data_IF_840979644818
#
_entry.id   IF_840979644818
#
_cell.length_a   1.000
_cell.length_b   1.000
_cell.length_c   1.000
_cell.angle_alpha   90.00
_cell.angle_beta   90.00
_cell.angle_gamma   90.00
#
_symmetry.space_group_name_H-M   'P 1'
#
loop_
_entity.id
_entity.type
_entity.pdbx_description
1 polymer ?
#
# COMPACT_ATOMS: atom_id res chain seq x y z
N UNK A 1 45.47 -2.73 -55.42
CA UNK A 1 46.35 -3.81 -56.14
C UNK A 1 45.61 -4.89 -55.18
N UNK A 2 44.84 -6.09 -55.39
CA UNK A 2 43.86 -7.01 -55.12
C UNK A 2 44.21 -8.06 -54.23
N UNK A 3 43.75 -8.47 -53.46
CA UNK A 3 43.42 -9.73 -52.54
C UNK A 3 44.61 -9.85 -51.42
N UNK A 4 44.10 -11.18 -50.02
CA UNK A 4 42.96 -11.44 -49.63
C UNK A 4 43.43 -12.76 -49.17
N UNK A 5 42.64 -12.63 -47.78
CA UNK A 5 42.08 -14.19 -47.63
C UNK A 5 40.94 -13.95 -45.95
N UNK A 6 39.90 -14.63 -46.13
CA UNK A 6 39.09 -14.92 -44.72
C UNK A 6 39.82 -16.00 -43.67
N UNK A 7 39.61 -15.82 -42.82
CA UNK A 7 38.67 -17.35 -41.68
C UNK A 7 39.08 -17.03 -40.52
N UNK A 8 37.88 -17.31 -39.57
CA UNK A 8 36.34 -18.07 -39.47
C UNK A 8 36.49 -17.60 -37.85
N UNK A 9 34.76 -16.84 -37.92
CA UNK A 9 33.75 -17.49 -36.67
C UNK A 9 34.09 -17.11 -35.55
N UNK A 10 33.12 -17.39 -34.25
CA UNK A 10 31.90 -17.64 -34.49
C UNK A 10 30.71 -16.18 -33.57
N UNK A 11 29.78 -15.69 -34.54
CA UNK A 11 28.81 -15.22 -33.93
C UNK A 11 27.66 -16.06 -33.67
N UNK A 12 27.36 -15.43 -32.12
CA UNK A 12 26.53 -16.03 -31.29
C UNK A 12 25.12 -15.18 -31.69
N UNK A 13 24.53 -16.28 -32.11
CA UNK A 13 23.00 -16.08 -32.79
C UNK A 13 22.37 -14.77 -31.83
N UNK A 14 21.64 -14.02 -31.80
CA UNK A 14 20.59 -13.04 -31.22
C UNK A 14 19.29 -13.79 -31.99
N UNK A 15 18.81 -14.78 -31.08
CA UNK A 15 17.72 -15.18 -31.24
C UNK A 15 16.31 -14.38 -30.78
N UNK A 16 15.78 -13.77 -32.04
CA UNK A 16 14.42 -13.09 -31.88
C UNK A 16 13.52 -14.11 -31.34
N UNK A 17 12.70 -13.68 -30.13
CA UNK A 17 11.91 -14.86 -29.49
C UNK A 17 10.62 -14.25 -30.19
N UNK A 18 10.81 -14.79 -31.31
CA UNK A 18 8.79 -14.08 -31.86
C UNK A 18 7.97 -14.91 -30.64
N UNK A 19 6.96 -14.44 -29.95
CA UNK A 19 6.38 -14.78 -29.17
C UNK A 19 5.28 -15.09 -30.10
N UNK A 20 4.32 -15.94 -30.64
CA UNK A 20 3.50 -16.00 -31.50
C UNK A 20 2.23 -15.68 -31.10
N UNK A 21 1.02 -14.86 -31.32
CA UNK A 21 -0.46 -15.02 -31.55
C UNK A 21 -1.08 -16.49 -31.76
N UNK A 22 -1.32 -16.92 -30.47
CA UNK A 22 -2.76 -17.82 -30.76
C UNK A 22 -3.61 -17.08 -30.37
N UNK A 23 -4.51 -16.57 -31.67
CA UNK A 23 -5.57 -16.14 -31.88
C UNK A 23 -6.88 -17.77 -31.56
N UNK A 24 -7.02 -18.03 -30.32
CA UNK A 24 -8.19 -18.70 -30.37
C UNK A 24 -9.16 -18.08 -29.94
N UNK A 25 -9.80 -17.65 -31.05
CA UNK A 25 -11.20 -17.46 -31.51
C UNK A 25 -12.52 -18.31 -31.22
N UNK A 26 -12.53 -17.90 -29.33
CA UNK A 26 -13.99 -18.66 -28.98
C UNK A 26 -14.93 -17.48 -29.20
N UNK A 27 -16.21 -17.81 -30.12
CA UNK A 27 -17.16 -17.22 -30.42
C UNK A 27 -18.01 -17.51 -29.19
N UNK A 28 -17.95 -17.52 -28.21
CA UNK A 28 -18.72 -17.80 -26.93
C UNK A 28 -19.33 -16.39 -26.64
N UNK A 29 -20.43 -15.86 -27.03
CA UNK A 29 -21.68 -15.00 -26.42
C UNK A 29 -21.00 -14.58 -24.59
N UNK A 30 -19.95 -13.58 -24.45
CA UNK A 30 -19.29 -13.95 -22.94
C UNK A 30 -20.77 -11.98 -23.33
N UNK A 31 -21.62 -11.92 -22.17
CA UNK A 31 -22.66 -10.70 -22.27
C UNK A 31 -21.22 -9.28 -22.23
N UNK A 32 -21.30 -8.29 -22.73
CA UNK A 32 -20.54 -7.38 -22.62
C UNK A 32 -20.86 -7.18 -21.88
N UNK A 33 -20.69 -6.43 -20.26
CA UNK A 33 -21.43 -6.19 -19.67
C UNK A 33 -20.94 -4.81 -19.41
N UNK A 34 -21.89 -3.73 -20.10
CA UNK A 34 -21.56 -2.21 -20.38
C UNK A 34 -21.43 -2.10 -18.89
N UNK A 35 -20.32 -1.19 -18.54
CA UNK A 35 -20.20 -0.46 -16.70
C UNK A 35 -21.19 0.26 -16.84
N UNK A 36 -21.68 -0.04 -15.87
CA UNK A 36 -22.85 0.85 -15.17
C UNK A 36 -23.16 0.86 -13.77
N UNK A 37 -23.79 -0.92 -13.23
CA UNK A 37 -24.14 -0.95 -11.98
C UNK A 37 -23.23 -2.37 -11.62
N UNK A 38 -21.96 -2.47 -10.64
CA UNK A 38 -21.80 -3.48 -10.01
C UNK A 38 -22.89 -4.17 -9.37
N UNK A 39 -22.28 -5.25 -9.84
CA UNK A 39 -23.41 -6.91 -9.28
C UNK A 39 -23.85 -6.55 -7.88
N UNK A 40 -24.84 -7.21 -7.12
CA UNK A 40 -25.37 -7.03 -5.81
C UNK A 40 -24.13 -7.53 -5.00
N UNK A 41 -23.55 -8.53 -5.40
CA UNK A 41 -22.16 -9.58 -4.29
C UNK A 41 -21.22 -7.76 -4.13
N UNK A 42 -20.95 -7.13 -5.24
CA UNK A 42 -19.85 -6.49 -4.80
C UNK A 42 -20.38 -4.79 -4.66
N UNK A 43 -21.57 -4.92 -4.98
CA UNK A 43 -22.49 -3.85 -3.85
C UNK A 43 -22.58 -4.33 -2.22
N UNK A 44 -23.12 -5.35 -1.86
CA UNK A 44 -22.92 -6.09 -0.34
C UNK A 44 -20.90 -6.03 0.32
N UNK A 45 -20.18 -6.07 -0.69
CA UNK A 45 -18.81 -6.33 -0.34
C UNK A 45 -18.84 -4.69 0.10
N UNK A 46 -19.06 -3.60 -0.42
CA UNK A 46 -18.61 -2.22 -0.77
C UNK A 46 -19.55 -1.63 0.59
N UNK A 47 -20.48 -2.47 1.56
CA UNK A 47 -21.42 -2.14 2.33
C UNK A 47 -20.70 -2.59 3.28
N UNK A 48 -20.23 -3.80 3.21
CA UNK A 48 -19.10 -4.43 4.52
C UNK A 48 -18.01 -3.88 4.48
N UNK A 49 -17.44 -3.12 3.51
CA UNK A 49 -16.02 -2.22 3.90
C UNK A 49 -16.25 -1.19 4.63
N UNK A 50 -17.43 -0.18 4.37
CA UNK A 50 -17.70 0.59 5.03
C UNK A 50 -17.98 0.48 6.52
N UNK A 51 -18.39 -0.84 6.84
CA UNK A 51 -18.93 -1.06 8.47
C UNK A 51 -17.28 -1.80 9.23
N UNK A 52 -16.86 -1.82 8.62
CA UNK A 52 -15.40 -2.60 9.12
C UNK A 52 -14.59 -1.55 9.06
N UNK A 53 -14.75 -0.36 8.09
CA UNK A 53 -14.46 0.98 8.49
C UNK A 53 -14.63 1.97 9.48
N UNK A 54 -15.75 1.60 9.56
CA UNK A 54 -16.75 2.08 11.03
C UNK A 54 -15.81 1.87 12.20
N UNK A 55 -15.84 0.07 12.40
CA UNK A 55 -15.99 -0.97 13.64
C UNK A 55 -14.26 -0.49 13.94
N UNK A 56 -13.61 -0.44 12.89
CA UNK A 56 -11.38 -0.39 12.86
C UNK A 56 -11.56 1.10 13.79
N UNK A 57 -12.19 2.01 13.77
CA UNK A 57 -12.14 3.26 14.04
C UNK A 57 -12.82 3.82 15.38
N UNK A 58 -13.79 2.67 15.72
CA UNK A 58 -14.27 2.96 17.27
C UNK A 58 -13.07 2.28 18.49
N UNK A 59 -11.67 1.73 17.87
CA UNK A 59 -10.67 1.96 18.62
C UNK A 59 -9.82 3.11 18.82
N UNK A 60 -10.03 4.25 17.84
CA UNK A 60 -9.26 5.43 18.10
C UNK A 60 -8.58 5.61 16.74
N UNK A 61 -8.17 6.51 15.98
CA UNK A 61 -7.72 7.16 15.00
C UNK A 61 -6.77 5.89 14.27
N UNK A 62 -6.98 5.52 12.79
CA UNK A 62 -6.70 4.61 12.42
C UNK A 62 -5.21 5.29 11.59
N UNK A 63 -4.16 4.78 10.61
CA UNK A 63 -3.29 4.99 9.72
C UNK A 63 -3.76 4.51 8.28
N UNK A 64 -3.19 5.17 7.59
CA UNK A 64 -3.75 5.04 6.34
C UNK A 64 -3.45 3.56 5.77
N UNK A 65 -2.30 3.25 6.16
CA UNK A 65 -2.37 1.51 6.07
C UNK A 65 -3.18 0.87 6.25
N UNK A 66 -3.91 0.98 7.87
CA UNK A 66 -4.87 0.13 8.23
C UNK A 66 -6.17 0.60 7.44
N UNK A 67 -6.91 1.65 7.23
CA UNK A 67 -8.10 1.68 5.86
C UNK A 67 -7.68 1.09 4.55
N UNK A 68 -6.01 1.05 4.02
CA UNK A 68 -6.26 0.22 2.89
C UNK A 68 -6.08 -1.19 3.05
N UNK A 69 -5.88 -1.72 4.57
CA UNK A 69 -6.05 -3.03 4.75
C UNK A 69 -7.46 -3.14 4.75
N UNK A 70 -7.98 -2.51 5.33
CA UNK A 70 -9.66 -2.97 5.49
C UNK A 70 -9.94 -3.23 3.87
N UNK A 71 -10.09 -2.41 3.34
CA UNK A 71 -10.31 -2.02 1.64
C UNK A 71 -10.02 -3.34 0.88
N UNK A 72 -8.31 -4.01 1.42
CA UNK A 72 -8.12 -5.07 0.26
C UNK A 72 -8.94 -6.14 0.99
N UNK A 73 -8.47 -6.55 2.33
CA UNK A 73 -9.19 -7.79 3.16
C UNK A 73 -10.14 -8.25 3.24
N UNK A 74 -11.42 -7.03 2.83
CA UNK A 74 -12.93 -7.22 3.06
C UNK A 74 -13.36 -6.91 1.83
N UNK A 75 -13.24 -5.75 1.06
CA UNK A 75 -13.53 -5.38 -0.27
C UNK A 75 -13.44 -6.26 -1.87
N UNK A 76 -11.88 -7.37 -1.34
CA UNK A 76 -11.33 -7.67 -2.58
C UNK A 76 -10.80 -6.94 -3.32
N UNK A 77 -10.18 -6.06 -3.12
CA UNK A 77 -9.74 -4.86 -4.02
C UNK A 77 -9.03 -4.50 -3.66
N UNK A 78 -8.23 -3.06 -4.19
CA UNK A 78 -7.28 -2.53 -4.35
C UNK A 78 -7.22 -0.55 -4.62
N UNK A 79 -6.77 0.28 -3.81
CA UNK A 79 -7.39 1.54 -3.66
C UNK A 79 -6.08 2.02 -4.87
N UNK A 80 -6.63 2.85 -5.58
CA UNK A 80 -6.22 3.63 -7.17
C UNK A 80 -5.47 4.73 -6.49
N UNK A 81 -6.20 5.74 -5.58
CA UNK A 81 -5.97 6.94 -4.92
C UNK A 81 -5.81 7.18 -3.75
N UNK A 82 -5.65 8.41 -2.78
CA UNK A 82 -5.31 8.13 -1.85
C UNK A 82 -5.04 9.94 -1.67
N UNK A 83 -6.65 10.71 -0.79
CA UNK A 83 -6.11 12.47 -0.58
C UNK A 83 -6.42 12.72 0.03
N UNK A 84 -5.92 14.04 1.23
CA UNK A 84 -5.68 14.56 2.68
C UNK A 84 -6.15 15.38 2.44
N UNK A 85 -7.37 15.94 3.16
CA UNK A 85 -8.06 17.03 3.57
C UNK A 85 -8.54 17.55 5.21
N UNK A 86 -8.54 18.91 5.19
CA UNK A 86 -8.63 19.53 6.52
C UNK A 86 -7.39 19.90 7.40
N UNK A 87 -7.02 20.74 8.31
CA UNK A 87 -6.38 20.82 9.02
C UNK A 87 -6.23 19.54 10.30
N UNK A 88 -4.23 19.47 10.69
CA UNK A 88 -4.63 18.08 11.30
C UNK A 88 -5.06 18.09 12.57
N UNK A 89 -5.48 16.64 13.43
CA UNK A 89 -6.39 16.27 13.89
C UNK A 89 -7.92 16.13 13.73
N UNK A 90 -9.04 16.32 14.46
CA UNK A 90 -10.53 15.82 14.11
C UNK A 90 -11.14 16.39 12.79
N UNK A 91 -10.50 17.40 12.40
CA UNK A 91 -11.29 18.00 10.94
C UNK A 91 -10.40 17.15 9.73
N UNK A 92 -9.16 16.73 9.75
CA UNK A 92 -8.56 15.77 9.22
C UNK A 92 -9.06 14.79 8.49
N UNK A 93 -9.36 14.68 7.34
CA UNK A 93 -10.43 13.40 6.58
C UNK A 93 -9.08 13.18 4.82
N UNK A 94 -9.24 11.75 5.14
CA UNK A 94 -8.34 10.46 3.67
C UNK A 94 -9.35 10.18 3.29
N UNK A 95 -9.39 10.64 1.93
CA UNK A 95 -10.18 10.25 0.52
C UNK A 95 -9.81 9.18 -0.04
N UNK A 96 -10.25 8.54 -0.21
CA UNK A 96 -9.30 7.10 -1.31
C UNK A 96 -10.43 6.47 -2.45
N UNK A 97 -9.86 6.53 -3.42
CA UNK A 97 -10.38 6.21 -4.66
C UNK A 97 -10.32 4.61 -5.19
N UNK A 98 -11.13 3.91 -4.75
CA UNK A 98 -10.75 2.27 -4.97
C UNK A 98 -12.11 1.41 -5.65
N UNK A 99 -11.43 0.14 -6.05
CA UNK A 99 -11.68 -0.59 -7.21
C UNK A 99 -12.18 -2.22 -6.27
N UNK A 100 -13.45 -2.67 -5.92
CA UNK A 100 -13.62 -3.55 -5.69
C UNK A 100 -14.17 -4.57 -6.26
N UNK A 101 -13.77 -5.86 -5.60
CA UNK A 101 -14.75 -7.17 -6.59
C UNK A 101 -13.89 -8.01 -7.73
N UNK A 102 -12.72 -7.50 -7.82
CA UNK A 102 -11.71 -7.97 -8.54
C UNK A 102 -10.95 -9.03 -7.94
N UNK A 103 -10.73 -9.43 -6.61
CA UNK A 103 -9.79 -10.13 -5.79
C UNK A 103 -10.59 -10.64 -4.82
N UNK A 104 -9.54 -11.66 -4.13
CA UNK A 104 -9.88 -12.82 -2.87
C UNK A 104 -10.19 -11.80 -1.46
N UNK A 105 -11.44 -12.17 -0.92
CA UNK A 105 -11.35 -11.53 0.24
C UNK A 105 -10.77 -12.56 1.58
N UNK A 106 -10.86 -11.87 2.58
CA UNK A 106 -10.34 -13.58 3.68
C UNK A 106 -11.97 -14.05 3.84
N UNK A 107 -11.72 -15.35 4.09
CA UNK A 107 -12.05 -16.66 4.53
C UNK A 107 -13.49 -16.60 5.87
N UNK A 108 -13.35 -15.34 6.09
CA UNK A 108 -13.80 -14.98 7.83
C UNK A 108 -15.36 -14.21 8.06
N UNK A 109 -15.48 -14.35 6.59
CA UNK A 109 -16.89 -13.60 6.41
C UNK A 109 -17.98 -14.87 7.05
N UNK A 110 -18.97 -14.06 7.79
CA UNK A 110 -20.16 -15.10 7.72
C UNK A 110 -20.81 -15.00 6.59
N UNK A 111 -21.01 -16.13 6.15
CA UNK A 111 -21.81 -16.52 4.95
C UNK A 111 -21.24 -16.22 3.59
N UNK A 112 -19.62 -16.63 3.69
CA UNK A 112 -18.37 -16.67 2.00
C UNK A 112 -18.86 -17.53 1.39
N UNK A 113 -19.15 -18.64 1.76
CA UNK A 113 -19.20 -19.79 0.98
C UNK A 113 -19.75 -19.33 -0.85
N UNK A 114 -20.59 -18.21 -0.85
CA UNK A 114 -21.41 -17.72 -1.81
C UNK A 114 -20.26 -16.30 -2.17
N UNK A 115 -19.56 -15.87 -2.07
CA UNK A 115 -18.70 -14.86 -2.56
C UNK A 115 -17.61 -14.51 -3.24
N UNK A 116 -17.81 -15.70 -3.86
CA UNK A 116 -16.83 -15.99 -5.43
C UNK A 116 -16.37 -14.53 -5.84
N UNK A 117 -15.47 -14.13 -5.84
CA UNK A 117 -15.07 -12.66 -7.32
C UNK A 117 -15.96 -12.76 -8.26
N UNK A 118 -16.76 -11.57 -8.22
CA UNK A 118 -17.47 -10.81 -8.54
C UNK A 118 -17.66 -9.60 -9.40
N UNK A 119 -18.14 -9.15 -9.69
CA UNK A 119 -17.98 -8.48 -10.93
C UNK A 119 -17.15 -6.68 -10.50
N UNK A 120 -16.68 -5.97 -11.44
CA UNK A 120 -16.38 -4.84 -10.14
C UNK A 120 -16.82 -3.31 -10.34
N UNK A 121 -16.41 -2.76 -9.00
CA UNK A 121 -17.05 -2.00 -8.82
C UNK A 121 -16.03 -0.50 -8.65
N UNK A 122 -16.31 1.02 -8.63
CA UNK A 122 -15.46 1.69 -8.53
C UNK A 122 -15.99 2.64 -7.22
N UNK A 123 -15.32 2.93 -5.75
CA UNK A 123 -16.50 3.45 -5.04
C UNK A 123 -15.09 4.78 -4.17
N UNK A 124 -15.35 5.47 -4.09
CA UNK A 124 -14.88 6.59 -3.16
C UNK A 124 -15.17 6.67 -1.81
N UNK A 125 -14.26 6.22 -1.24
CA UNK A 125 -14.65 6.30 0.92
C UNK A 125 -13.86 7.66 1.48
N UNK A 126 -14.89 8.43 1.81
CA UNK A 126 -14.15 9.07 2.92
C UNK A 126 -13.98 8.77 4.48
N UNK A 127 -12.88 8.78 4.95
CA UNK A 127 -12.32 8.34 6.37
C UNK A 127 -12.39 9.49 7.43
N UNK A 128 -12.66 10.01 8.15
CA UNK A 128 -12.20 11.00 8.85
C UNK A 128 -10.92 10.70 10.32
N UNK A 129 -10.69 11.30 10.78
CA UNK A 129 -9.89 10.89 11.83
C UNK A 129 -10.28 10.43 13.23
N UNK A 130 -11.62 11.02 13.66
CA UNK A 130 -11.79 9.76 14.99
C UNK A 130 -12.78 8.87 13.48
N UNK A 131 -12.86 8.53 12.72
CA UNK A 131 -13.60 6.57 11.97
C UNK A 131 -14.48 7.47 10.90
N UNK A 132 -14.97 6.79 10.24
CA UNK A 132 -15.79 6.96 9.18
C UNK A 132 -16.51 8.04 8.94
N UNK A 133 -15.96 9.04 8.05
CA UNK A 133 -16.98 10.15 7.87
C UNK A 133 -17.82 9.96 6.68
N UNK A 134 -18.68 8.75 6.47
CA UNK A 134 -20.04 8.93 6.33
C UNK A 134 -20.54 9.04 4.20
N UNK A 135 -19.41 8.89 3.48
CA UNK A 135 -19.75 8.95 2.08
C UNK A 135 -19.39 7.46 1.31
N UNK A 136 -19.68 6.63 1.01
CA UNK A 136 -19.12 5.86 -0.11
C UNK A 136 -19.35 6.28 -1.21
N UNK A 137 -19.31 6.40 -2.26
CA UNK A 137 -19.93 7.17 -3.11
C UNK A 137 -19.71 6.06 -4.56
N UNK A 138 -20.02 5.46 -5.08
CA UNK A 138 -19.99 4.39 -6.38
C UNK A 138 -19.81 5.51 -7.20
N UNK A 139 -18.92 5.33 -8.29
CA UNK A 139 -18.53 5.97 -9.30
C UNK A 139 -18.07 5.01 -10.67
N UNK A 140 -17.88 5.13 -11.39
CA UNK A 140 -18.07 4.60 -12.95
C UNK A 140 -16.87 4.27 -12.72
N UNK A 141 -16.32 3.32 -13.55
CA UNK A 141 -14.97 3.00 -13.16
C UNK A 141 -14.36 3.34 -14.96
N UNK A 142 -13.87 3.40 -15.14
CA UNK A 142 -12.66 3.37 -16.17
C UNK A 142 -13.01 2.50 -17.06
N UNK A 143 -13.55 2.76 -18.62
CA UNK A 143 -13.63 1.60 -19.25
C UNK A 143 -12.69 0.95 -19.91
N UNK A 144 -11.49 0.88 -19.72
CA UNK A 144 -10.44 -0.04 -19.71
C UNK A 144 -9.90 -0.76 -18.74
N UNK A 145 -10.97 -0.53 -17.62
CA UNK A 145 -10.68 -1.54 -16.62
C UNK A 145 -11.94 -2.99 -16.80
N UNK A 146 -10.72 -3.79 -16.93
CA UNK A 146 -11.54 -5.37 -17.16
C UNK A 146 -11.37 -5.81 -15.70
N UNK A 147 -12.26 -7.14 -15.69
CA UNK A 147 -12.24 -7.98 -13.84
C UNK A 147 -10.79 -8.57 -13.96
N UNK A 148 -10.18 -8.85 -14.83
CA UNK A 148 -8.61 -9.83 -14.94
C UNK A 148 -8.01 -8.54 -14.51
N UNK A 149 -7.43 -7.42 -15.02
CA UNK A 149 -6.63 -6.37 -14.86
C UNK A 149 -7.00 -6.11 -13.22
N UNK A 150 -8.34 -5.58 -12.61
CA UNK A 150 -8.42 -5.44 -11.24
C UNK A 150 -8.05 -6.27 -10.82
N UNK A 151 -8.34 -8.43 -11.07
CA UNK A 151 -8.15 -9.01 -10.06
C UNK A 151 -6.30 -8.94 -10.37
N UNK A 152 -5.50 -8.84 -11.61
CA UNK A 152 -4.56 -8.96 -11.05
C UNK A 152 -3.55 -7.48 -10.33
N UNK A 153 -4.02 -6.54 -10.19
CA UNK A 153 -3.83 -5.45 -9.44
C UNK A 153 -4.28 -5.83 -7.96
N UNK A 154 -4.94 -6.07 -8.03
CA UNK A 154 -5.75 -6.60 -6.53
C UNK A 154 -4.61 -7.21 -5.73
N UNK A 155 -4.26 -8.53 -6.61
CA UNK A 155 -3.49 -9.55 -5.97
C UNK A 155 -1.84 -9.17 -6.11
N UNK A 156 -1.76 -7.91 -7.05
CA UNK A 156 -0.44 -6.75 -6.74
C UNK A 156 -0.23 -6.80 -5.23
N UNK A 157 -1.67 -5.74 -5.16
CA UNK A 157 -1.37 -4.81 -4.02
C UNK A 157 -1.34 -5.61 -2.26
N UNK A 158 -2.34 -7.01 -2.28
CA UNK A 158 -2.32 -7.54 -1.53
C UNK A 158 -0.58 -8.00 -1.27
N UNK A 159 0.02 -8.33 -2.40
CA UNK A 159 1.58 -9.08 -2.31
C UNK A 159 2.70 -8.23 -1.76
N UNK A 160 2.23 -6.73 -1.80
CA UNK A 160 3.17 -5.31 -1.84
C UNK A 160 2.75 -5.06 0.06
N UNK A 161 1.43 -5.41 -0.11
CA UNK A 161 0.92 -4.98 1.64
C UNK A 161 2.00 -5.95 2.51
N UNK A 162 1.81 -7.33 2.09
CA UNK A 162 2.37 -8.53 2.96
C UNK A 162 3.91 -7.83 3.06
N UNK A 163 4.16 -7.28 1.66
CA UNK A 163 6.07 -6.68 1.90
C UNK A 163 6.14 -5.94 2.64
N UNK A 164 5.17 -5.07 2.93
CA UNK A 164 5.17 -3.83 4.15
C UNK A 164 5.41 -3.96 5.40
N UNK A 165 4.42 -4.99 5.61
CA UNK A 165 4.53 -5.87 7.04
C UNK A 165 6.18 -6.07 7.95
N UNK A 166 7.00 -6.22 6.75
CA UNK A 166 8.32 -6.51 7.28
C UNK A 166 9.20 -5.13 7.58
N UNK A 167 8.66 -4.06 7.28
CA UNK A 167 9.31 -2.72 7.25
C UNK A 167 8.38 -1.99 8.69
N UNK A 168 7.36 -2.75 9.40
CA UNK A 168 6.67 -2.38 10.34
C UNK A 168 7.34 -2.80 11.47
N UNK A 169 7.69 -1.54 12.38
CA UNK A 169 8.44 -1.28 13.97
C UNK A 169 7.61 -0.95 14.81
N UNK A 170 6.88 -1.47 15.91
CA UNK A 170 6.65 -0.82 16.82
C UNK A 170 6.76 0.06 17.46
N UNK A 171 7.87 -0.09 18.29
CA UNK A 171 8.77 0.63 18.24
C UNK A 171 9.90 0.59 18.79
N UNK A 172 10.82 1.58 17.96
CA UNK A 172 12.48 1.44 17.57
C UNK A 172 13.16 2.28 17.68
N UNK A 173 14.50 2.92 18.53
CA UNK A 173 15.02 4.05 18.38
C UNK A 173 14.87 5.21 18.58
N UNK A 174 15.79 6.02 19.27
CA UNK A 174 15.46 7.07 19.89
C UNK A 174 15.52 8.30 18.72
N UNK A 175 15.34 8.24 17.16
CA UNK A 175 16.02 9.44 16.23
C UNK A 175 15.07 8.76 14.98
N UNK A 176 14.72 9.81 14.32
CA UNK A 176 13.91 9.74 13.09
C UNK A 176 15.55 10.04 11.87
N UNK A 177 15.26 8.72 11.05
CA UNK A 177 16.69 8.83 10.14
C UNK A 177 16.36 10.31 9.35
N UNK A 178 17.86 11.11 9.32
CA UNK A 178 18.07 12.23 8.17
C UNK A 178 18.65 12.02 6.35
N UNK A 179 18.86 10.66 6.41
CA UNK A 179 19.68 10.40 5.29
C UNK A 179 19.02 9.24 4.70
N UNK A 180 18.98 8.76 3.14
CA UNK A 180 18.63 7.40 2.62
C UNK A 180 19.48 6.61 3.78
N UNK A 181 20.83 6.61 4.15
CA UNK A 181 21.61 5.35 3.89
C UNK A 181 21.06 5.43 6.20
N UNK A 182 21.32 5.88 6.46
CA UNK A 182 20.48 5.99 7.84
C UNK A 182 19.15 5.18 7.93
N UNK A 183 17.87 5.42 6.84
CA UNK A 183 16.83 5.04 6.70
C UNK A 183 16.38 3.63 6.33
N UNK A 184 17.69 3.19 5.12
CA UNK A 184 17.92 1.82 4.59
C UNK A 184 18.44 1.15 6.02
N UNK A 185 18.73 1.48 6.62
CA UNK A 185 19.76 0.62 8.12
C UNK A 185 19.23 0.58 9.11
N UNK A 186 17.81 1.03 8.95
CA UNK A 186 16.87 1.07 10.37
C UNK A 186 15.92 -0.31 9.70
N UNK A 187 15.86 -0.32 8.48
CA UNK A 187 15.48 -2.13 8.05
C UNK A 187 16.48 -3.09 8.51
N UNK A 188 17.73 -2.94 8.45
CA UNK A 188 18.76 -3.93 8.76
C UNK A 188 18.31 -4.35 10.20
N UNK A 189 18.03 -3.28 11.26
CA UNK A 189 18.59 -3.32 12.32
C UNK A 189 17.86 -4.07 13.81
N UNK A 190 17.47 -4.76 13.30
CA UNK A 190 16.86 -5.96 14.27
C UNK A 190 17.44 -7.38 14.37
N UNK A 191 18.82 -7.31 13.41
CA UNK A 191 19.84 -8.24 13.70
C UNK A 191 20.59 -8.08 14.89
N UNK A 192 20.75 -9.72 16.25
CA UNK A 192 22.10 -9.26 16.69
C UNK A 192 22.95 -8.92 16.53
N UNK A 193 24.06 -7.99 16.73
CA UNK A 193 26.01 -8.79 16.17
C UNK A 193 26.09 -10.13 16.20
N UNK A 194 26.25 -10.90 15.26
CA UNK A 194 26.55 -11.66 14.76
C UNK A 194 25.45 -12.69 14.26
N UNK A 195 24.28 -12.77 14.00
CA UNK A 195 22.93 -12.88 13.38
C UNK A 195 24.00 -12.64 12.05
N UNK A 196 23.48 -13.61 11.10
CA UNK A 196 23.45 -13.67 9.86
C UNK A 196 22.15 -12.48 8.97
N UNK A 197 22.57 -11.36 8.87
CA UNK A 197 21.47 -10.25 8.30
C UNK A 197 20.59 -10.90 7.65
N UNK A 198 19.03 -10.64 8.14
CA UNK A 198 18.20 -11.01 6.86
C UNK A 198 17.98 -10.92 5.39
N UNK A 199 18.00 -11.86 4.43
CA UNK A 199 18.10 -11.13 3.10
C UNK A 199 17.67 -9.74 3.43
N UNK A 200 17.94 -8.65 2.47
CA UNK A 200 17.64 -7.52 2.06
C UNK A 200 16.26 -7.40 1.70
N UNK A 201 15.28 -7.14 2.16
CA UNK A 201 13.95 -7.02 0.97
C UNK A 201 13.88 -6.56 0.08
N UNK A 202 13.50 -7.19 -0.87
CA UNK A 202 13.07 -7.15 -1.83
C UNK A 202 12.97 -5.85 -2.88
N UNK A 203 13.80 -5.40 -3.49
CA UNK A 203 13.98 -3.86 -3.99
C UNK A 203 14.78 -2.53 -3.45
N UNK A 204 15.59 -2.96 -2.16
CA UNK A 204 16.79 -2.16 -1.97
C UNK A 204 17.34 -1.37 -2.95
N UNK A 205 18.08 -2.68 -3.51
CA UNK A 205 19.02 -2.55 -4.54
C UNK A 205 18.87 -0.76 -5.39
N UNK A 206 17.64 -0.64 -5.72
CA UNK A 206 16.79 0.50 -6.69
C UNK A 206 16.68 1.32 -6.07
N UNK A 207 16.86 1.71 -4.52
CA UNK A 207 16.54 2.79 -3.74
C UNK A 207 17.34 3.86 -4.17
N UNK A 208 17.22 5.21 -4.18
CA UNK A 208 17.73 6.15 -4.77
C UNK A 208 17.66 7.34 -3.16
N UNK A 209 18.65 8.62 -3.26
CA UNK A 209 18.15 9.92 -2.42
C UNK A 209 16.82 10.41 -2.46
N UNK A 210 16.34 10.34 -4.08
CA UNK A 210 15.34 10.96 -4.35
C UNK A 210 13.99 10.35 -3.76
N UNK A 211 14.39 8.90 -3.53
CA UNK A 211 13.33 8.12 -2.92
C UNK A 211 12.87 8.24 -1.37
N UNK A 212 13.82 9.23 -0.82
CA UNK A 212 13.95 9.40 0.89
C UNK A 212 13.64 10.97 0.76
N UNK A 213 12.72 11.62 1.17
CA UNK A 213 12.34 12.64 1.64
C UNK A 213 12.22 12.94 2.97
N UNK A 214 12.46 13.96 3.79
CA UNK A 214 12.52 14.55 5.18
C UNK A 214 11.49 15.78 5.38
N UNK A 215 10.69 16.07 6.19
CA UNK A 215 9.96 16.94 6.62
C UNK A 215 10.40 17.60 8.11
N UNK A 216 10.09 18.77 8.24
CA UNK A 216 10.65 19.66 9.57
C UNK A 216 9.04 20.15 10.19
N UNK A 217 8.42 19.20 11.41
CA UNK A 217 7.17 19.74 11.45
C UNK A 217 7.36 19.99 13.25
N UNK A 218 7.40 21.12 13.76
CA UNK A 218 7.56 21.52 15.11
C UNK A 218 6.36 21.44 15.75
N UNK A 219 4.75 20.87 15.51
CA UNK A 219 3.78 21.13 16.17
C UNK A 219 3.02 20.30 15.68
N UNK A 220 3.11 19.71 14.27
CA UNK A 220 2.13 18.69 13.62
C UNK A 220 2.78 17.32 13.34
N UNK A 221 3.37 16.27 13.72
CA UNK A 221 2.41 14.90 13.61
C UNK A 221 2.52 14.48 12.15
N UNK A 222 3.37 14.81 11.49
CA UNK A 222 3.34 14.22 9.94
C UNK A 222 5.19 13.58 10.07
N UNK A 223 5.11 12.45 9.17
CA UNK A 223 6.43 12.06 8.93
C UNK A 223 7.72 12.76 8.80
N UNK A 224 8.33 12.51 9.97
CA UNK A 224 9.81 13.68 10.26
C UNK A 224 10.58 13.04 8.83
N UNK A 225 10.47 11.98 8.10
CA UNK A 225 11.09 11.22 7.19
C UNK A 225 10.37 10.19 6.53
N UNK A 226 10.02 9.99 5.35
CA UNK A 226 9.74 9.29 4.60
C UNK A 226 10.66 8.09 3.21
N UNK A 227 10.68 6.72 3.35
CA UNK A 227 11.16 6.47 1.87
C UNK A 227 9.75 5.31 1.22
N UNK A 228 10.31 5.49 -0.26
CA UNK A 228 9.71 4.50 -0.93
C UNK A 228 10.84 3.36 -1.44
N UNK A 229 9.74 2.16 -1.26
CA UNK A 229 10.48 1.14 -2.26
C UNK A 229 10.15 0.66 -2.56
N UNK A 230 10.42 1.00 -4.20
CA UNK A 230 9.83 -0.05 -5.18
C UNK A 230 9.76 -1.37 -5.60
N UNK A 231 8.56 -2.21 -5.84
CA UNK A 231 8.84 -3.44 -5.84
C UNK A 231 8.87 -4.15 -6.94
N UNK A 232 9.95 -5.23 -7.12
CA UNK A 232 9.95 -5.91 -8.36
C UNK A 232 9.11 -6.64 -9.04
N UNK A 233 7.71 -7.03 -8.43
CA UNK A 233 6.75 -6.96 -9.23
C UNK A 233 5.46 -5.90 -9.43
N UNK A 234 6.34 -4.88 -9.36
CA UNK A 234 5.54 -3.72 -9.52
C UNK A 234 5.23 -3.08 -8.18
N UNK A 235 4.21 -1.80 -8.12
CA UNK A 235 3.73 -1.01 -7.24
C UNK A 235 5.06 -0.70 -5.94
N UNK A 236 4.33 0.08 -4.85
CA UNK A 236 5.24 0.72 -4.05
C UNK A 236 4.97 0.48 -2.48
N UNK A 237 5.98 0.35 -1.46
CA UNK A 237 5.91 0.09 -0.08
C UNK A 237 6.37 1.92 0.02
N UNK A 238 5.61 2.76 0.86
CA UNK A 238 5.39 3.65 1.70
C UNK A 238 5.83 2.97 3.17
N UNK A 239 7.11 3.84 3.41
CA UNK A 239 7.72 3.49 5.00
C UNK A 239 7.80 5.05 5.67
N UNK A 240 6.99 4.99 6.41
CA UNK A 240 6.87 5.97 7.01
C UNK A 240 7.86 5.99 8.72
N UNK A 241 9.02 7.34 8.77
CA UNK A 241 9.41 7.31 10.59
C UNK A 241 8.58 8.61 11.01
N UNK A 242 8.26 8.18 12.33
CA UNK A 242 8.05 9.91 12.53
C UNK A 242 8.12 9.69 14.44
N UNK A 243 8.69 10.82 14.88
CA UNK A 243 8.45 10.98 15.95
C UNK A 243 7.17 11.02 17.51
N UNK A 244 7.15 9.99 18.01
CA UNK A 244 6.61 9.91 18.55
C UNK A 244 6.51 10.18 20.29
N UNK A 245 6.08 10.82 21.56
CA UNK A 245 6.08 10.67 22.49
C UNK A 245 5.44 9.70 22.71
N UNK A 246 6.03 8.52 23.64
CA UNK A 246 5.89 6.81 24.14
C UNK A 246 5.59 7.45 25.54
N UNK A 247 4.63 6.67 26.60
CA UNK A 247 4.20 7.13 27.74
C UNK A 247 4.13 5.08 27.89
N UNK A 248 4.75 5.18 29.55
CA UNK A 248 4.73 4.09 30.17
C UNK A 248 4.48 3.87 31.41
N UNK A 249 3.73 2.86 31.80
CA UNK A 249 2.86 2.73 33.40
C UNK A 249 4.37 1.15 33.70
N UNK A 250 4.32 1.77 34.62
CA UNK A 250 5.27 0.04 34.94
C UNK A 250 5.98 0.27 36.61
N UNK A 251 5.66 -0.91 37.55
CA UNK A 251 6.41 -0.55 38.81
C UNK A 251 6.43 0.63 39.45
N UNK A 252 4.92 1.27 39.38
CA UNK A 252 4.38 2.37 40.25
C UNK A 252 4.90 3.63 39.27
N UNK A 253 5.51 3.62 38.48
CA UNK A 253 5.95 4.67 37.52
C UNK A 253 4.84 4.99 36.36
N UNK A 254 4.98 6.13 36.53
CA UNK A 254 4.65 6.63 34.99
C UNK A 254 5.74 7.30 34.07
N UNK A 255 6.08 7.55 32.81
CA UNK A 255 7.63 7.98 32.27
C UNK A 255 6.49 8.59 30.56
N UNK A 256 7.37 9.44 30.41
CA UNK A 256 7.49 9.56 28.93
C UNK A 256 8.60 9.94 28.11
N UNK A 257 8.97 9.19 26.99
CA UNK A 257 10.25 9.65 26.34
C UNK A 257 10.03 9.74 24.97
N UNK A 258 10.44 10.62 24.05
CA UNK A 258 10.54 10.78 22.65
C UNK A 258 11.22 9.14 22.33
N UNK A 259 10.52 9.02 20.97
CA UNK A 259 10.87 7.20 20.12
C UNK A 259 10.37 7.80 18.91
N UNK A 260 11.07 6.98 17.85
CA UNK A 260 10.54 7.15 16.49
C UNK A 260 9.47 5.20 16.15
N UNK A 261 8.36 5.31 15.78
CA UNK A 261 7.76 4.64 14.81
C UNK A 261 8.16 4.50 13.49
N UNK A 262 8.28 3.14 13.15
CA UNK A 262 8.18 3.10 11.49
C UNK A 262 6.95 2.40 11.29
N UNK A 263 6.25 3.13 10.51
CA UNK A 263 5.05 2.38 9.78
C UNK A 263 5.02 2.58 8.26
N UNK A 264 4.53 0.66 7.83
CA UNK A 264 4.64 0.69 6.41
C UNK A 264 3.65 0.51 6.01
N UNK A 265 3.58 -0.01 4.57
CA UNK A 265 2.21 0.37 3.82
C UNK A 265 2.43 -0.04 2.42
N UNK A 266 1.25 -0.75 1.44
CA UNK A 266 1.41 -0.60 0.01
C UNK A 266 1.02 0.90 -0.55
N UNK A 267 1.47 1.84 -1.06
CA UNK A 267 1.04 2.66 -1.93
C UNK A 267 -0.13 2.73 -2.91
N UNK A 268 -1.46 3.43 -2.67
CA UNK A 268 -2.44 3.15 -3.56
C UNK A 268 -1.52 2.81 -5.15
N UNK A 269 -2.01 1.83 -6.37
CA UNK A 269 -1.67 1.71 -7.56
C UNK A 269 -1.43 2.79 -8.47
N UNK A 270 -1.83 3.94 -8.25
CA UNK A 270 -1.19 5.23 -9.12
C UNK A 270 -0.75 6.11 -8.84
N UNK A 271 -0.23 6.47 -7.47
CA UNK A 271 0.82 7.10 -6.76
C UNK A 271 1.69 7.06 -7.16
N UNK A 272 2.84 7.90 -7.29
CA UNK A 272 4.33 7.96 -7.57
C UNK A 272 5.14 7.03 -6.56
N UNK A 273 6.04 6.12 -6.94
CA UNK A 273 6.71 5.63 -5.91
C UNK A 273 8.04 6.97 -5.47
N UNK A 274 7.56 7.65 -5.08
CA UNK A 274 9.13 8.51 -4.54
C UNK A 274 8.55 9.25 -3.33
N UNK A 275 9.73 9.41 -2.07
CA UNK A 275 9.53 9.88 -1.35
C UNK A 275 8.89 11.11 -0.51
N UNK A 276 8.80 12.01 -1.81
CA UNK A 276 7.64 13.14 -1.45
C UNK A 276 6.48 12.59 -1.28
N UNK A 277 5.79 11.50 -2.13
CA UNK A 277 4.61 10.91 -2.33
C UNK A 277 4.54 10.24 -0.93
N UNK A 278 5.41 9.49 -0.07
CA UNK A 278 5.40 8.72 0.85
C UNK A 278 5.55 9.72 1.76
N UNK A 279 5.43 11.08 2.11
CA UNK A 279 5.64 11.71 2.98
C UNK A 279 4.51 12.59 2.93
N UNK A 280 4.07 12.83 2.36
CA UNK A 280 2.55 13.32 1.81
C UNK A 280 1.63 12.18 2.15
N UNK A 281 1.43 11.01 1.80
CA UNK A 281 1.02 9.68 2.60
C UNK A 281 1.03 9.46 4.22
N UNK A 282 2.25 9.46 4.74
CA UNK A 282 2.18 9.23 6.21
C UNK A 282 1.57 10.17 6.96
N UNK A 283 1.26 11.29 6.34
CA UNK A 283 0.62 12.61 7.67
C UNK A 283 -0.92 12.07 7.83
N UNK A 284 -1.39 10.92 7.63
CA UNK A 284 -2.48 10.10 8.18
C UNK A 284 -1.98 9.38 9.05
N UNK A 285 -0.91 8.89 9.25
CA UNK A 285 -0.55 7.91 10.25
C UNK A 285 -1.05 8.47 11.44
N UNK A 286 -1.43 8.12 12.40
CA UNK A 286 -1.73 8.51 13.98
C UNK A 286 -0.59 8.17 14.64
N UNK A 287 0.16 9.09 15.85
CA UNK A 287 1.03 8.49 16.65
C UNK A 287 -0.06 7.51 18.38
N UNK A 288 -0.03 6.47 17.82
CA UNK A 288 -0.60 5.56 18.89
C UNK A 288 -1.65 5.14 19.30
N UNK A 289 -2.25 4.02 18.49
CA UNK A 289 -3.38 3.56 19.31
C UNK A 289 -3.87 3.61 20.61
N UNK A 290 -2.61 2.92 21.76
CA UNK A 290 -2.35 3.45 23.09
C UNK A 290 -2.60 4.62 23.75
N UNK A 291 -1.88 5.53 22.84
CA UNK A 291 -2.08 7.16 23.41
C UNK A 291 -3.18 7.77 23.69
N UNK A 292 -4.04 6.87 23.84
CA UNK A 292 -5.78 7.45 24.42
C UNK A 292 -5.51 6.83 25.31
N UNK A 293 -4.86 5.90 26.14
CA UNK A 293 -5.25 4.80 27.45
C UNK A 293 -6.83 5.61 28.43
#
# INVERSE_FOLDING_TARGET
MILGRLATGPAVLAAAATVGLIAASVSGCAPMMVSGTPDQNTLARAGYVATMLSNSSASGPQTQGDVMAVITNYGGGYVTDASLSGAAGSSQKLTLSVVLGGGSVRDSMQGETDMKPSGIGCFTYTVGYYGYSGTESQVTCPSSLTTGLAQATATRQISVQIAAARYDSTITTKTVPTTLAAAVHLFEFSTPAGAIAPPAPPGLADVTAADFATGTDAVQHRPDAALAVPQPAGGCIYVSYRWIQASWVGGGSAGTSDSAVTRAWAAPTDAPCTGTAALSAGTFLTADRNAGG
#
